data_IF_506106896379
#
_entry.id   IF_506106896379
#
_cell.length_a   1.000
_cell.length_b   1.000
_cell.length_c   1.000
_cell.angle_alpha   90.00
_cell.angle_beta   90.00
_cell.angle_gamma   90.00
#
_symmetry.space_group_name_H-M   'P 1'
#
loop_
_entity.id
_entity.type
_entity.pdbx_description
1 polymer ?
#
# COMPACT_ATOMS: atom_id res chain seq x y z
N UNK A 1 -2.60 -26.43 -30.89
CA UNK A 1 -2.71 -25.86 -29.45
C UNK A 1 -4.55 -25.75 -29.55
N UNK A 2 -4.75 -25.79 -28.27
CA UNK A 2 -6.44 -25.70 -28.24
C UNK A 2 -6.86 -24.46 -28.18
N UNK A 3 -8.36 -24.07 -28.56
CA UNK A 3 -8.74 -22.68 -28.96
C UNK A 3 -9.01 -22.24 -27.22
N UNK A 4 -9.18 -23.05 -26.17
CA UNK A 4 -8.45 -22.75 -24.79
C UNK A 4 -6.98 -22.17 -23.77
N UNK A 5 -6.28 -22.74 -25.00
CA UNK A 5 -4.59 -22.26 -24.51
C UNK A 5 -4.24 -20.82 -24.95
N UNK A 6 -4.93 -20.96 -26.15
CA UNK A 6 -4.79 -19.57 -26.79
C UNK A 6 -5.42 -18.47 -26.20
N UNK A 7 -6.85 -18.72 -26.01
CA UNK A 7 -7.54 -17.57 -25.06
C UNK A 7 -6.84 -17.10 -23.85
N UNK A 8 -6.51 -18.27 -23.21
CA UNK A 8 -5.74 -18.25 -21.41
C UNK A 8 -4.35 -16.69 -21.99
N UNK A 9 -3.76 -17.23 -23.31
CA UNK A 9 -2.44 -16.59 -23.27
C UNK A 9 -2.93 -15.27 -23.84
N UNK A 10 -3.44 -14.98 -24.14
CA UNK A 10 -4.57 -13.63 -25.26
C UNK A 10 -4.66 -12.86 -23.75
N UNK A 11 -5.87 -13.42 -22.70
CA UNK A 11 -6.02 -12.64 -21.54
C UNK A 11 -4.35 -12.61 -20.21
N UNK A 12 -3.43 -13.46 -20.03
CA UNK A 12 -2.32 -13.37 -19.81
C UNK A 12 -1.27 -12.26 -19.80
N UNK A 13 -1.60 -12.26 -21.68
CA UNK A 13 -0.80 -10.78 -21.98
C UNK A 13 -1.48 -9.66 -21.86
N UNK A 14 -2.88 -9.88 -22.51
CA UNK A 14 -3.58 -8.68 -21.63
C UNK A 14 -3.62 -7.99 -20.35
N UNK A 15 -3.72 -8.82 -19.31
CA UNK A 15 -3.15 -8.03 -18.04
C UNK A 15 -2.25 -7.65 -18.15
N UNK A 16 -1.14 -8.61 -18.31
CA UNK A 16 0.34 -7.98 -17.75
C UNK A 16 0.59 -6.68 -18.70
N UNK A 17 -0.31 -6.35 -20.04
CA UNK A 17 0.16 -4.96 -20.35
C UNK A 17 -0.72 -3.71 -19.65
N UNK A 18 -1.97 -4.32 -19.14
CA UNK A 18 -2.54 -3.48 -18.13
C UNK A 18 -1.95 -3.24 -17.07
N UNK A 19 -1.18 -3.79 -16.13
CA UNK A 19 -0.24 -3.89 -14.73
C UNK A 19 0.90 -3.15 -15.53
N UNK A 20 1.47 -3.21 -16.67
CA UNK A 20 2.76 -2.27 -16.97
C UNK A 20 2.11 -0.97 -17.39
N UNK A 21 1.14 -0.70 -17.97
CA UNK A 21 0.27 0.70 -18.40
C UNK A 21 0.53 1.62 -16.64
N UNK A 22 -0.35 0.49 -15.73
CA UNK A 22 -0.53 1.13 -14.61
C UNK A 22 0.85 1.38 -13.59
N UNK A 23 1.71 0.85 -13.51
CA UNK A 23 3.34 1.05 -12.83
C UNK A 23 3.45 2.09 -13.72
N UNK A 24 3.77 2.01 -15.02
CA UNK A 24 3.63 3.44 -15.65
C UNK A 24 3.64 4.64 -15.16
N UNK A 25 2.14 4.73 -15.24
CA UNK A 25 1.93 5.87 -14.38
C UNK A 25 1.99 5.94 -12.74
N UNK A 26 2.12 5.04 -12.02
CA UNK A 26 2.83 5.31 -11.01
C UNK A 26 3.92 5.73 -10.72
N UNK A 27 5.24 5.61 -12.21
CA UNK A 27 6.50 6.29 -11.97
C UNK A 27 6.31 7.84 -13.12
N UNK A 28 5.26 8.16 -13.52
CA UNK A 28 5.31 9.45 -14.07
C UNK A 28 4.26 10.07 -13.08
N UNK A 29 3.44 9.74 -11.91
CA UNK A 29 3.11 10.48 -10.90
C UNK A 29 4.18 11.19 -10.36
N UNK A 30 5.36 10.94 -10.06
CA UNK A 30 6.05 11.45 -9.28
C UNK A 30 6.47 12.88 -9.88
N UNK A 31 7.52 12.65 -11.13
CA UNK A 31 7.44 14.01 -12.07
C UNK A 31 6.01 15.03 -12.21
N UNK A 32 5.42 14.67 -12.07
CA UNK A 32 4.44 15.27 -12.38
C UNK A 32 3.71 16.10 -10.93
N UNK A 33 4.06 15.52 -9.73
CA UNK A 33 3.65 16.32 -8.92
C UNK A 33 4.58 17.36 -8.10
N UNK A 34 5.98 17.20 -9.16
CA UNK A 34 7.41 18.13 -8.84
C UNK A 34 6.75 19.13 -9.75
N UNK A 35 6.13 18.83 -10.90
CA UNK A 35 5.83 19.92 -11.83
C UNK A 35 4.77 21.27 -11.40
N UNK A 36 3.68 20.55 -10.89
CA UNK A 36 2.47 21.04 -10.15
C UNK A 36 2.92 21.91 -8.85
N UNK A 37 3.42 21.15 -7.81
CA UNK A 37 4.41 21.83 -6.95
C UNK A 37 5.42 23.21 -7.10
N UNK A 38 6.36 22.78 -8.33
CA UNK A 38 7.14 24.01 -8.22
C UNK A 38 6.85 24.68 -9.93
N UNK A 39 6.25 24.24 -10.68
CA UNK A 39 6.18 24.92 -12.15
C UNK A 39 4.83 25.65 -12.04
N UNK A 40 3.75 25.83 -11.74
CA UNK A 40 2.82 26.65 -11.32
C UNK A 40 3.07 27.45 -10.15
N UNK A 41 2.43 29.06 -10.40
CA UNK A 41 2.92 30.52 -9.71
C UNK A 41 1.98 29.99 -8.27
N UNK A 42 0.87 29.20 -8.54
CA UNK A 42 -0.16 29.53 -6.94
C UNK A 42 0.42 28.85 -6.60
N UNK A 43 1.81 28.01 -6.38
CA UNK A 43 2.17 27.26 -5.15
C UNK A 43 3.77 27.80 -4.96
N UNK A 44 3.79 28.80 -5.41
CA UNK A 44 5.31 29.43 -5.19
C UNK A 44 5.19 30.17 -3.64
N UNK A 45 4.52 30.62 -2.97
CA UNK A 45 3.86 30.98 -1.69
C UNK A 45 3.89 30.23 -0.65
N UNK A 46 3.42 28.79 -0.88
CA UNK A 46 3.01 27.68 -0.03
C UNK A 46 4.51 27.10 -0.02
N UNK A 47 5.27 26.79 -1.05
CA UNK A 47 6.80 25.87 -1.07
C UNK A 47 7.54 27.00 -0.09
N UNK A 48 7.49 28.20 -0.13
CA UNK A 48 8.53 29.05 1.00
C UNK A 48 8.05 28.91 2.40
N UNK A 49 6.80 28.47 2.44
CA UNK A 49 6.53 28.24 3.87
C UNK A 49 7.33 27.75 4.89
N UNK A 50 7.32 27.54 5.96
CA UNK A 50 8.10 26.93 7.29
C UNK A 50 6.73 25.85 7.25
N UNK A 51 7.01 24.83 7.31
CA UNK A 51 6.26 24.05 8.09
C UNK A 51 6.45 22.89 9.07
N UNK A 52 6.24 22.64 10.12
CA UNK A 52 7.00 21.98 11.72
C UNK A 52 6.52 20.63 11.00
N UNK A 53 7.58 19.55 11.40
CA UNK A 53 7.33 18.19 10.86
C UNK A 53 6.68 17.01 11.87
N UNK A 54 5.30 17.14 11.48
CA UNK A 54 4.49 16.07 12.32
C UNK A 54 4.57 14.98 12.41
N UNK A 55 4.99 13.90 13.58
CA UNK A 55 5.30 12.76 13.73
C UNK A 55 3.99 12.10 14.74
N UNK A 56 3.34 11.08 13.80
CA UNK A 56 2.55 10.74 14.77
C UNK A 56 2.99 9.49 15.45
N UNK A 57 2.59 8.92 16.49
CA UNK A 57 2.59 7.65 17.02
C UNK A 57 1.57 6.90 17.93
N UNK A 58 1.00 6.27 16.98
CA UNK A 58 -0.21 5.14 18.07
C UNK A 58 -1.34 6.22 18.08
N UNK A 59 -2.16 7.13 16.97
CA UNK A 59 -2.61 8.38 17.09
C UNK A 59 -2.01 9.56 18.15
N UNK A 60 -0.99 9.50 18.57
CA UNK A 60 -0.45 10.55 19.51
C UNK A 60 0.27 11.84 19.06
N UNK A 61 0.02 13.07 18.59
CA UNK A 61 0.85 13.80 17.55
C UNK A 61 2.02 14.24 18.36
N UNK A 62 3.17 14.10 17.44
CA UNK A 62 4.71 15.01 18.23
C UNK A 62 5.09 15.81 16.94
N UNK A 63 5.03 17.03 17.74
CA UNK A 63 5.87 18.12 16.56
C UNK A 63 7.02 18.04 16.41
N UNK A 64 8.13 17.28 15.82
CA UNK A 64 9.66 18.20 15.67
C UNK A 64 9.75 20.13 15.62
N UNK A 65 10.57 20.12 16.79
CA UNK A 65 11.12 21.77 16.54
C UNK A 65 11.66 22.14 15.54
N UNK A 66 11.78 21.10 14.62
CA UNK A 66 12.53 21.86 13.06
C UNK A 66 11.47 22.10 12.46
N UNK A 67 12.11 23.34 11.82
CA UNK A 67 10.98 24.13 10.84
C UNK A 67 11.34 24.16 9.08
N UNK A 68 10.69 23.00 8.20
CA UNK A 68 11.70 23.06 7.21
C UNK A 68 10.86 23.82 6.35
N UNK A 69 11.48 24.24 5.12
CA UNK A 69 10.62 24.59 4.00
C UNK A 69 9.97 23.57 3.25
N UNK A 70 8.32 23.85 3.03
CA UNK A 70 7.45 23.10 2.27
C UNK A 70 8.10 22.50 1.28
N UNK A 71 8.69 23.11 0.45
CA UNK A 71 8.78 22.77 -0.78
C UNK A 71 10.23 21.51 -0.85
N UNK A 72 11.14 21.97 0.27
CA UNK A 72 12.14 20.82 0.64
C UNK A 72 11.89 19.55 1.25
N UNK A 73 10.47 19.98 2.28
CA UNK A 73 10.04 18.48 2.59
C UNK A 73 9.06 17.31 1.38
N UNK A 74 8.52 18.46 0.08
CA UNK A 74 7.77 18.08 -0.52
C UNK A 74 8.78 17.06 -1.41
N UNK A 75 10.14 17.55 -2.04
CA UNK A 75 11.19 16.80 -3.02
C UNK A 75 11.41 15.62 -2.29
N UNK A 76 11.77 15.58 -0.60
CA UNK A 76 12.03 14.30 0.24
C UNK A 76 10.97 13.57 0.03
N UNK A 77 9.67 14.16 0.39
CA UNK A 77 8.11 12.81 0.30
C UNK A 77 9.12 11.94 -1.40
N UNK A 78 8.60 12.51 -2.24
CA UNK A 78 9.00 12.35 -4.01
C UNK A 78 9.61 11.64 -3.56
N UNK A 79 11.26 11.91 -3.45
CA UNK A 79 12.39 10.71 -3.20
C UNK A 79 12.33 9.38 -2.67
N UNK A 80 11.37 9.38 -1.76
CA UNK A 80 11.56 7.99 -0.38
C UNK A 80 10.15 7.47 -1.93
N UNK A 81 9.03 8.28 -1.87
CA UNK A 81 7.99 6.97 -3.02
C UNK A 81 8.54 6.44 -4.23
N UNK A 82 9.57 7.61 -4.92
CA UNK A 82 10.89 7.06 -6.02
C UNK A 82 11.71 5.86 -5.50
N UNK A 83 12.40 6.41 -4.52
CA UNK A 83 13.44 4.98 -3.86
C UNK A 83 12.05 3.67 -3.29
N UNK A 84 10.83 3.61 -3.22
CA UNK A 84 10.32 2.71 -2.74
C UNK A 84 9.99 1.56 -4.38
N UNK A 85 9.66 2.95 -5.19
CA UNK A 85 9.38 2.38 -6.31
C UNK A 85 10.52 1.49 -7.13
N UNK A 86 11.86 2.32 -7.07
CA UNK A 86 12.81 1.42 -7.24
C UNK A 86 13.45 0.14 -6.61
N UNK A 87 12.82 0.08 -5.31
CA UNK A 87 13.05 -1.25 -4.56
C UNK A 87 12.08 -1.84 -4.52
N UNK A 88 11.06 -1.45 -5.36
CA UNK A 88 9.55 -2.53 -5.64
C UNK A 88 10.19 -3.26 -6.98
N UNK A 89 11.18 -2.30 -7.62
CA UNK A 89 11.53 -3.33 -9.04
C UNK A 89 12.30 -3.92 -9.26
N UNK A 90 13.47 -3.97 -8.29
CA UNK A 90 14.37 -5.33 -7.90
C UNK A 90 14.21 -6.47 -7.19
N UNK A 91 13.42 -5.72 -5.81
CA UNK A 91 13.48 -6.79 -4.52
C UNK A 91 12.71 -8.39 -5.10
N UNK A 92 12.95 -9.70 -4.65
CA UNK A 92 12.65 -10.61 -4.90
C UNK A 92 12.59 -11.01 -6.28
N UNK A 93 11.82 -11.07 -7.49
CA UNK A 93 12.08 -11.30 -8.57
C UNK A 93 11.36 -10.27 -9.57
N UNK A 94 12.73 -9.69 -10.18
CA UNK A 94 12.83 -8.64 -10.92
C UNK A 94 11.36 -7.97 -11.59
N UNK A 95 11.05 -7.08 -11.33
CA UNK A 95 9.57 -6.66 -11.94
C UNK A 95 9.50 -7.04 -14.01
N UNK A 96 10.69 -6.77 -14.18
CA UNK A 96 10.77 -7.28 -16.16
C UNK A 96 10.50 -9.04 -16.38
N UNK A 97 11.09 -10.05 -15.29
CA UNK A 97 11.20 -11.43 -15.73
C UNK A 97 9.28 -11.63 -14.77
N UNK A 98 9.03 -10.61 -13.40
CA UNK A 98 7.64 -11.15 -13.13
C UNK A 98 6.46 -10.61 -13.99
N UNK A 99 6.47 -9.59 -14.73
CA UNK A 99 5.32 -8.81 -15.60
C UNK A 99 5.52 -10.16 -17.06
N UNK A 100 6.39 -11.25 -17.43
CA UNK A 100 6.66 -12.14 -18.61
C UNK A 100 5.96 -12.97 -17.87
N UNK A 101 5.59 -13.57 -16.66
CA UNK A 101 4.85 -14.83 -15.94
C UNK A 101 3.97 -14.49 -14.96
N UNK A 102 2.87 -14.51 -15.04
CA UNK A 102 1.17 -14.37 -14.28
C UNK A 102 1.60 -15.33 -12.83
N UNK A 103 2.41 -16.09 -13.11
CA UNK A 103 2.66 -16.74 -11.61
C UNK A 103 4.08 -16.36 -10.80
N UNK A 104 4.21 -15.29 -11.15
CA UNK A 104 5.51 -14.31 -10.54
C UNK A 104 4.63 -13.39 -10.26
N UNK A 105 3.67 -12.72 -10.35
CA UNK A 105 2.94 -11.61 -10.14
C UNK A 105 3.06 -11.05 -8.56
N UNK A 106 2.55 -11.85 -7.99
CA UNK A 106 2.64 -11.96 -6.76
C UNK A 106 4.34 -12.23 -5.61
N UNK A 107 5.04 -12.33 -6.75
CA UNK A 107 6.81 -12.77 -6.15
C UNK A 107 7.05 -10.90 -6.34
N UNK A 108 6.24 -10.39 -7.02
CA UNK A 108 7.15 -8.86 -7.22
C UNK A 108 6.46 -7.99 -6.43
N UNK A 109 6.58 -6.37 -5.71
CA UNK A 109 5.72 -5.56 -4.98
C UNK A 109 4.87 -4.71 -6.55
N UNK A 110 5.59 -4.47 -7.52
CA UNK A 110 5.16 -3.52 -8.58
C UNK A 110 4.30 -4.44 -9.40
N UNK A 111 4.48 -5.91 -9.58
CA UNK A 111 3.29 -6.59 -10.21
C UNK A 111 2.08 -6.57 -9.44
N UNK A 112 2.19 -7.19 -8.23
CA UNK A 112 1.03 -7.14 -7.10
C UNK A 112 0.14 -6.08 -6.92
N UNK A 113 0.97 -4.64 -6.60
CA UNK A 113 0.18 -3.28 -6.23
C UNK A 113 -0.26 -2.84 -7.24
N UNK A 114 -0.47 -2.76 -8.28
CA UNK A 114 -1.96 -2.92 -9.18
C UNK A 114 -3.30 -3.84 -8.69
N UNK A 115 -2.68 -5.12 -8.61
CA UNK A 115 -4.05 -5.88 -8.30
C UNK A 115 -4.73 -5.64 -6.49
N UNK A 116 -3.67 -5.29 -6.46
CA UNK A 116 -3.97 -5.19 -4.51
C UNK A 116 -4.85 -4.37 -4.32
N UNK A 117 -4.28 -2.49 -4.91
CA UNK A 117 -4.20 -1.86 -4.42
C UNK A 117 -6.14 -1.44 -5.50
N UNK A 118 -6.38 -1.98 -6.92
CA UNK A 118 -7.13 -1.81 -7.31
C UNK A 118 -8.37 -2.84 -6.39
N UNK A 119 -8.35 -3.98 -5.95
CA UNK A 119 -8.92 -4.84 -5.66
C UNK A 119 -9.45 -3.95 -4.30
N UNK A 120 -8.70 -3.41 -3.00
CA UNK A 120 -9.31 -2.96 -2.26
C UNK A 120 -9.81 -2.06 -2.51
N UNK A 121 -9.47 -1.13 -3.69
CA UNK A 121 -10.42 0.55 -3.67
C UNK A 121 -11.96 0.09 -4.17
N UNK A 122 -12.15 -1.09 -5.40
CA UNK A 122 -13.69 -1.51 -5.19
C UNK A 122 -14.05 -2.02 -4.19
N UNK A 123 -13.43 -2.65 -2.86
CA UNK A 123 -13.97 -3.35 -1.63
C UNK A 123 -14.20 -1.93 -1.08
N UNK A 124 -13.43 -0.83 -0.87
CA UNK A 124 -13.59 0.71 -0.41
C UNK A 124 -15.01 1.34 -0.85
N UNK A 125 -15.19 1.47 -2.19
CA UNK A 125 -15.73 1.98 -2.87
C UNK A 125 -17.46 1.36 -2.77
N UNK A 126 -17.07 0.20 -2.75
CA UNK A 126 -18.71 -0.80 -2.09
C UNK A 126 -18.77 -0.70 -1.07
N UNK A 127 -17.97 -0.67 0.40
CA UNK A 127 -18.30 -0.23 1.34
C UNK A 127 -18.78 0.88 2.07
N UNK A 128 -18.26 1.66 1.09
CA UNK A 128 -18.92 3.10 1.66
C UNK A 128 -20.27 3.55 1.14
N UNK A 129 -20.81 2.52 -0.27
CA UNK A 129 -21.88 2.59 -0.56
C UNK A 129 -22.87 2.05 0.01
N UNK A 130 -22.55 0.98 0.92
CA UNK A 130 -23.39 0.20 1.75
C UNK A 130 -23.60 1.33 3.10
N UNK A 131 -22.49 1.60 3.29
CA UNK A 131 -22.50 2.91 4.49
C UNK A 131 -23.49 3.98 4.37
N UNK A 132 -23.35 4.51 3.53
CA UNK A 132 -23.73 5.81 2.78
C UNK A 132 -25.44 5.82 2.57
N UNK A 133 -25.69 4.49 1.60
CA UNK A 133 -27.44 3.92 1.49
C UNK A 133 -28.05 3.45 2.88
N UNK A 134 -27.29 3.94 3.86
CA UNK A 134 -28.08 3.38 5.84
C UNK A 134 -27.58 4.73 6.42
N UNK A 135 -27.38 5.34 5.87
CA UNK A 135 -27.07 6.85 6.60
C UNK A 135 -25.76 6.78 7.32
N UNK A 136 -25.19 5.76 6.98
CA UNK A 136 -23.32 6.00 7.70
C UNK A 136 -22.74 6.87 6.95
N UNK A 137 -22.51 8.00 7.02
CA UNK A 137 -21.48 8.93 6.46
C UNK A 137 -20.36 8.99 6.44
N UNK A 138 -19.22 8.97 5.47
CA UNK A 138 -17.60 8.47 5.58
C UNK A 138 -17.21 9.84 5.58
N UNK A 139 -17.73 11.18 5.11
CA UNK A 139 -17.17 12.58 5.38
C UNK A 139 -15.97 12.89 4.20
N UNK A 140 -15.09 13.69 4.75
CA UNK A 140 -13.83 13.97 3.64
C UNK A 140 -13.55 15.29 4.31
N UNK A 141 -11.93 15.38 3.74
CA UNK A 141 -11.44 16.68 4.55
C UNK A 141 -11.48 17.49 3.29
N UNK A 142 -11.80 18.91 3.51
CA UNK A 142 -11.74 19.97 2.83
C UNK A 142 -10.45 20.89 2.67
N UNK A 143 -9.95 20.78 1.50
CA UNK A 143 -8.99 21.64 1.74
C UNK A 143 -9.41 22.81 1.11
N UNK A 144 -8.59 24.37 1.40
CA UNK A 144 -8.86 25.62 0.54
C UNK A 144 -7.76 25.53 -0.41
N UNK A 145 -6.41 25.41 -0.60
CA UNK A 145 -5.73 25.36 -1.20
C UNK A 145 -5.37 23.81 -2.05
N UNK A 146 -5.67 23.62 -2.81
CA UNK A 146 -5.19 22.50 -3.62
C UNK A 146 -3.93 21.80 -3.97
N UNK A 147 -2.85 22.82 -3.62
CA UNK A 147 -1.25 22.44 -3.26
C UNK A 147 -1.09 22.20 -1.69
N UNK A 148 -1.82 22.90 -0.42
CA UNK A 148 -1.84 22.09 0.50
C UNK A 148 -2.23 20.93 0.77
N UNK A 149 -3.62 20.35 -0.30
CA UNK A 149 -3.72 19.09 -0.26
C UNK A 149 -3.10 18.09 -0.83
N UNK A 150 -2.33 18.38 -1.86
CA UNK A 150 -1.07 17.55 -2.84
C UNK A 150 0.04 17.58 -1.84
N UNK A 151 0.22 18.39 -1.13
CA UNK A 151 1.55 17.85 0.04
C UNK A 151 0.97 17.53 0.96
N UNK A 152 -0.41 17.60 2.08
CA UNK A 152 -0.94 17.09 3.18
C UNK A 152 -0.91 15.45 2.29
N UNK A 153 -1.37 15.48 1.20
CA UNK A 153 -1.75 13.96 1.18
C UNK A 153 -0.59 12.83 0.02
N UNK A 154 0.43 13.87 -0.01
CA UNK A 154 2.07 13.06 0.34
C UNK A 154 2.53 13.09 1.46
N UNK A 155 2.34 13.68 2.37
CA UNK A 155 2.99 13.73 3.76
C UNK A 155 2.24 12.58 4.51
N UNK A 156 0.60 12.50 4.52
CA UNK A 156 0.19 11.40 5.21
C UNK A 156 0.59 10.06 5.25
N UNK A 157 0.74 9.23 3.89
CA UNK A 157 1.26 8.23 3.79
C UNK A 157 2.52 7.99 4.53
N UNK A 158 3.54 8.47 4.80
CA UNK A 158 5.03 8.47 5.14
C UNK A 158 4.57 8.47 6.99
N UNK A 159 3.66 9.21 7.62
CA UNK A 159 4.00 9.53 9.01
C UNK A 159 2.74 8.69 9.46
N UNK A 160 1.95 8.54 8.23
CA UNK A 160 0.49 7.22 9.61
C UNK A 160 1.46 5.68 9.25
N UNK A 161 2.03 5.06 8.10
CA UNK A 161 2.80 4.11 7.85
C UNK A 161 3.65 3.98 8.85
N UNK A 162 4.42 5.39 9.37
CA UNK A 162 5.74 4.97 10.35
C UNK A 162 4.85 4.77 11.81
N UNK A 163 4.09 5.59 12.13
CA UNK A 163 3.06 5.91 13.47
C UNK A 163 2.35 4.96 13.83
N UNK A 164 1.39 3.90 12.95
CA UNK A 164 0.43 3.01 13.26
C UNK A 164 1.03 1.47 13.12
N UNK A 165 2.41 1.27 11.86
CA UNK A 165 2.33 0.23 11.86
C UNK A 165 3.73 -0.41 11.68
N UNK A 166 4.78 0.41 10.45
CA UNK A 166 5.90 0.06 10.55
C UNK A 166 6.96 0.05 11.88
N UNK A 167 6.52 1.19 12.85
CA UNK A 167 7.60 1.02 14.37
C UNK A 167 6.23 -0.42 15.07
N UNK A 168 5.05 -0.33 14.86
CA UNK A 168 4.96 -1.77 15.87
C UNK A 168 4.54 -2.62 15.32
N UNK A 169 4.32 -3.26 14.40
CA UNK A 169 4.63 -4.41 13.57
C UNK A 169 6.09 -4.91 13.52
N UNK A 170 6.64 -3.81 12.92
CA UNK A 170 7.97 -3.85 13.16
C UNK A 170 9.05 -4.41 13.93
N UNK A 171 8.88 -3.47 15.14
CA UNK A 171 9.19 -4.32 16.44
C UNK A 171 9.00 -5.43 16.35
N UNK A 172 7.70 -5.55 16.49
CA UNK A 172 7.22 -7.38 17.12
C UNK A 172 7.78 -8.21 15.92
N UNK A 173 7.90 -8.22 15.06
CA UNK A 173 8.67 -8.85 13.92
C UNK A 173 10.12 -9.06 14.61
N UNK A 174 11.07 -7.83 14.92
CA UNK A 174 11.83 -7.78 15.71
C UNK A 174 12.41 -8.57 17.22
N UNK A 175 11.42 -8.53 17.44
CA UNK A 175 11.75 -9.33 18.74
C UNK A 175 11.27 -10.68 18.46
N UNK A 176 9.82 -11.24 17.99
CA UNK A 176 9.91 -12.48 17.28
C UNK A 176 11.61 -13.16 16.85
N UNK A 177 12.24 -12.13 15.71
CA UNK A 177 13.21 -12.93 15.09
C UNK A 177 14.24 -13.12 16.11
N UNK A 178 14.07 -12.04 17.26
CA UNK A 178 14.84 -12.31 18.22
C UNK A 178 15.03 -13.30 19.04
N UNK A 179 14.24 -13.74 19.37
CA UNK A 179 13.57 -15.19 20.22
C UNK A 179 13.71 -16.38 19.59
N UNK A 180 13.82 -16.22 18.09
CA UNK A 180 14.11 -17.54 17.59
C UNK A 180 16.18 -17.42 17.55
N UNK A 181 16.89 -16.66 17.01
CA UNK A 181 17.97 -16.86 16.70
C UNK A 181 18.75 -16.77 18.32
N UNK A 182 18.07 -16.59 19.42
CA UNK A 182 18.81 -17.30 20.35
C UNK A 182 18.62 -18.83 20.13
N UNK A 183 18.24 -19.32 19.98
CA UNK A 183 18.37 -20.68 19.72
C UNK A 183 19.31 -21.03 18.57
N UNK A 184 20.34 -20.41 18.20
CA UNK A 184 21.48 -20.05 16.94
C UNK A 184 22.37 -19.43 17.73
N UNK A 185 23.48 -20.26 17.42
CA UNK A 185 24.96 -19.18 17.59
C UNK A 185 25.47 -18.01 16.18
N UNK A 186 24.80 -17.03 16.88
CA UNK A 186 25.51 -15.84 15.56
C UNK A 186 26.10 -15.07 16.39
N UNK A 187 27.14 -14.27 15.55
CA UNK A 187 27.40 -12.85 16.18
C UNK A 187 27.15 -11.78 16.40
N UNK A 188 27.28 -11.07 17.17
CA UNK A 188 26.34 -9.58 17.71
C UNK A 188 25.89 -8.46 16.39
N UNK A 189 27.41 -8.49 15.45
CA UNK A 189 27.23 -8.05 14.21
C UNK A 189 25.94 -8.43 13.25
N UNK A 190 25.89 -9.50 13.48
CA UNK A 190 25.14 -10.21 12.09
C UNK A 190 23.20 -10.56 13.14
N UNK A 191 23.49 -10.62 14.02
CA UNK A 191 22.15 -9.90 14.94
C UNK A 191 21.57 -9.01 14.62
N UNK A 192 22.28 -7.55 14.59
CA UNK A 192 21.94 -6.02 14.75
C UNK A 192 21.61 -6.36 12.76
N UNK A 193 21.82 -6.80 11.71
CA UNK A 193 21.64 -7.16 10.45
C UNK A 193 20.40 -8.00 10.18
N UNK A 194 19.84 -9.08 11.09
CA UNK A 194 18.98 -9.78 11.08
C UNK A 194 17.76 -8.81 11.83
N UNK A 195 18.07 -8.15 13.17
CA UNK A 195 17.04 -7.66 13.61
C UNK A 195 16.47 -6.25 12.81
N UNK A 196 17.60 -5.30 11.94
CA UNK A 196 17.18 -4.10 10.73
C UNK A 196 16.12 -5.03 9.98
N UNK A 197 16.90 -6.17 9.26
CA UNK A 197 16.18 -7.07 8.04
C UNK A 197 14.47 -7.60 8.74
N UNK A 198 14.42 -7.81 9.89
CA UNK A 198 13.45 -8.22 10.53
C UNK A 198 12.11 -7.47 10.78
N UNK A 199 12.91 -5.66 11.07
CA UNK A 199 11.94 -4.70 10.67
C UNK A 199 11.97 -4.06 9.17
N UNK A 200 12.93 -4.02 8.38
CA UNK A 200 12.27 -3.50 6.69
C UNK A 200 11.63 -4.71 5.78
N UNK A 201 11.74 -5.90 6.30
CA UNK A 201 11.42 -7.29 5.44
C UNK A 201 11.29 -8.49 6.26
N UNK A 202 9.73 -8.24 7.04
CA UNK A 202 9.71 -9.22 8.12
C UNK A 202 9.84 -10.51 7.66
N UNK A 203 8.46 -10.78 6.26
CA UNK A 203 9.00 -12.35 5.80
C UNK A 203 10.26 -12.94 5.46
N UNK A 204 10.92 -11.81 4.70
CA UNK A 204 12.27 -12.28 4.26
C UNK A 204 13.59 -12.46 5.23
N UNK A 205 13.35 -12.10 6.26
CA UNK A 205 13.96 -12.43 7.58
C UNK A 205 13.55 -13.62 8.66
N UNK A 206 12.11 -14.16 8.23
CA UNK A 206 11.85 -15.23 8.59
C UNK A 206 12.32 -16.40 8.17
N UNK A 207 12.18 -15.98 6.13
CA UNK A 207 13.17 -17.25 5.60
C UNK A 207 14.43 -17.23 5.69
N UNK A 208 15.27 -16.29 6.01
CA UNK A 208 16.56 -16.35 6.16
C UNK A 208 17.24 -17.17 7.45
N UNK A 209 16.37 -16.52 8.25
CA UNK A 209 16.77 -17.45 9.66
C UNK A 209 15.43 -18.94 9.92
N UNK A 210 15.19 -19.60 9.09
CA UNK A 210 14.47 -20.85 8.88
C UNK A 210 13.51 -21.40 9.60
N UNK A 211 12.67 -19.84 9.92
CA UNK A 211 10.95 -20.30 10.42
C UNK A 211 9.95 -19.24 10.02
N UNK A 212 8.88 -20.60 10.15
CA UNK A 212 7.50 -20.27 9.25
C UNK A 212 7.64 -19.00 8.55
N UNK A 213 7.55 -18.78 7.92
CA UNK A 213 7.45 -17.42 6.48
C UNK A 213 6.01 -17.19 6.07
N UNK A 214 5.20 -16.81 5.38
CA UNK A 214 4.01 -16.13 4.74
C UNK A 214 4.90 -17.08 2.74
N UNK A 215 5.52 -17.00 2.18
CA UNK A 215 5.87 -17.58 1.06
C UNK A 215 6.22 -19.16 1.15
N UNK A 216 6.91 -19.82 2.32
CA UNK A 216 7.08 -21.29 2.42
C UNK A 216 5.47 -21.91 3.08
N UNK A 217 5.15 -20.77 3.87
CA UNK A 217 4.05 -21.79 5.10
C UNK A 217 2.86 -21.35 4.71
N UNK A 218 2.58 -20.26 4.01
CA UNK A 218 0.86 -18.80 3.29
C UNK A 218 1.19 -18.78 4.68
N UNK A 219 -0.02 -17.60 4.62
CA UNK A 219 -0.87 -16.54 5.69
C UNK A 219 -0.96 -16.84 7.29
N UNK A 220 -1.70 -18.33 7.16
CA UNK A 220 -1.86 -18.55 8.74
C UNK A 220 -1.12 -19.22 9.15
N UNK A 221 0.20 -20.05 8.94
CA UNK A 221 1.46 -20.12 9.46
C UNK A 221 2.64 -19.19 9.51
N UNK A 222 2.66 -18.27 8.49
CA UNK A 222 4.00 -17.41 8.45
C UNK A 222 3.13 -16.36 8.92
N UNK A 223 2.17 -16.12 9.55
CA UNK A 223 2.10 -14.80 10.78
C UNK A 223 1.74 -15.71 11.85
N UNK A 224 2.77 -14.87 13.30
CA UNK A 224 2.45 -15.62 14.40
C UNK A 224 1.46 -14.90 15.17
N UNK A 225 0.37 -15.51 15.88
CA UNK A 225 -0.34 -14.72 17.22
C UNK A 225 -0.44 -13.37 17.43
N UNK A 226 1.07 -12.84 17.82
CA UNK A 226 1.16 -11.71 18.09
C UNK A 226 1.50 -10.66 17.36
N UNK A 227 1.63 -11.02 16.04
CA UNK A 227 1.71 -10.23 15.10
C UNK A 227 0.52 -10.09 14.54
N UNK A 228 -0.69 -11.14 14.30
CA UNK A 228 -2.13 -11.11 14.07
C UNK A 228 -3.09 -9.89 14.83
N UNK A 229 -2.39 -9.85 16.17
CA UNK A 229 -3.15 -9.14 17.18
C UNK A 229 -2.39 -7.90 16.91
N UNK A 230 -1.22 -7.77 16.67
CA UNK A 230 -1.09 -6.12 16.52
C UNK A 230 -0.96 -5.78 14.75
N UNK A 231 -1.47 -6.55 14.06
CA UNK A 231 -2.21 -6.30 12.66
C UNK A 231 -3.30 -5.67 12.78
N UNK A 232 -4.38 -6.38 13.47
CA UNK A 232 -5.83 -5.93 13.81
C UNK A 232 -5.90 -4.76 14.73
N UNK A 233 -5.33 -4.52 15.83
CA UNK A 233 -5.15 -3.82 16.66
C UNK A 233 -4.32 -2.48 16.10
N UNK A 234 -3.92 -2.58 15.25
CA UNK A 234 -3.46 -1.03 14.61
C UNK A 234 -4.04 -0.59 13.24
N UNK A 235 -4.79 -1.64 12.53
CA UNK A 235 -6.07 -1.31 12.03
C UNK A 235 -7.22 -0.75 12.58
N UNK A 236 -7.86 -1.32 13.32
CA UNK A 236 -8.51 -0.52 14.31
C UNK A 236 -8.41 0.85 14.82
N UNK A 237 -6.91 0.95 15.31
CA UNK A 237 -6.82 2.49 16.06
C UNK A 237 -6.47 3.28 15.08
N UNK A 238 -6.31 2.73 13.83
CA UNK A 238 -5.91 3.62 12.47
C UNK A 238 -7.05 4.59 12.39
N UNK A 239 -8.15 3.23 12.20
CA UNK A 239 -9.69 3.67 11.33
C UNK A 239 -10.23 4.91 12.68
N UNK A 240 -10.43 4.50 13.65
CA UNK A 240 -10.86 5.05 14.74
C UNK A 240 -10.15 6.53 14.89
N UNK A 241 -8.93 7.12 14.61
CA UNK A 241 -7.89 8.25 14.64
C UNK A 241 -8.80 8.79 13.56
N UNK A 242 -9.05 8.00 12.62
CA UNK A 242 -9.76 9.30 11.09
C UNK A 242 -10.59 9.65 11.92
N UNK A 243 -11.41 9.47 12.46
CA UNK A 243 -13.06 9.81 12.99
C UNK A 243 -12.29 10.67 14.10
N UNK A 244 -12.04 10.25 14.96
CA UNK A 244 -11.22 10.80 16.38
C UNK A 244 -10.55 12.33 16.05
N UNK A 245 -10.07 12.44 14.91
CA UNK A 245 -8.55 13.51 14.42
C UNK A 245 -9.43 15.16 14.51
N UNK A 246 -11.03 15.00 13.89
CA UNK A 246 -11.79 15.97 13.73
C UNK A 246 -11.46 17.01 12.38
N UNK A 247 -11.00 15.93 11.55
CA UNK A 247 -10.36 16.55 10.10
C UNK A 247 -11.22 16.47 8.95
N UNK A 248 -12.95 16.28 9.59
CA UNK A 248 -14.05 16.63 8.52
C UNK A 248 -14.73 14.81 8.32
N UNK A 249 -13.64 13.45 8.83
CA UNK A 249 -14.03 12.24 8.49
C UNK A 249 -15.35 12.07 9.43
N UNK A 250 -16.00 11.10 9.01
CA UNK A 250 -17.50 10.58 10.28
C UNK A 250 -17.11 9.22 10.23
N UNK A 251 -18.00 8.97 10.86
CA UNK A 251 -17.79 7.78 11.38
C UNK A 251 -17.68 6.38 10.35
N UNK A 252 -18.57 6.50 9.45
CA UNK A 252 -18.43 5.98 7.89
C UNK A 252 -16.35 5.89 7.80
N UNK A 253 -15.80 6.35 7.74
CA UNK A 253 -14.58 6.29 7.93
C UNK A 253 -13.68 5.39 8.65
N UNK A 254 -14.20 4.96 9.83
CA UNK A 254 -13.79 3.82 10.78
C UNK A 254 -13.77 2.89 9.82
N UNK A 255 -14.45 2.64 9.24
CA UNK A 255 -14.16 0.76 8.85
C UNK A 255 -13.76 0.67 7.48
N UNK A 256 -13.50 1.59 6.91
CA UNK A 256 -12.95 2.13 5.66
C UNK A 256 -11.23 2.36 5.45
N UNK A 257 -11.00 3.32 6.45
CA UNK A 257 -9.48 3.42 7.18
C UNK A 257 -9.30 1.81 7.78
N UNK A 258 -9.44 0.90 8.69
CA UNK A 258 -9.56 0.22 9.41
C UNK A 258 -9.35 -0.90 8.37
N UNK A 259 -10.37 -1.33 7.23
CA UNK A 259 -10.03 -2.56 6.74
C UNK A 259 -8.67 -1.99 5.65
N UNK A 260 -8.43 -0.21 5.01
CA UNK A 260 -7.14 0.10 4.60
C UNK A 260 -6.15 -0.38 5.17
N UNK A 261 -5.95 -0.05 6.46
CA UNK A 261 -4.78 -0.81 7.44
C UNK A 261 -4.69 -1.83 7.56
N UNK A 262 -5.63 -2.64 6.91
CA UNK A 262 -5.61 -4.36 7.22
C UNK A 262 -5.12 -4.40 6.68
N UNK A 263 -5.17 -4.66 5.18
CA UNK A 263 -4.95 -4.82 3.78
C UNK A 263 -3.01 -4.21 3.89
N UNK A 264 -2.49 -2.86 4.26
CA UNK A 264 -1.33 -2.49 4.55
C UNK A 264 -0.88 -2.94 5.46
N UNK A 265 -1.15 -3.17 6.63
CA UNK A 265 0.07 -4.38 7.62
C UNK A 265 0.02 -5.76 7.10
N UNK A 266 -0.83 -6.16 6.49
CA UNK A 266 -0.73 -7.57 5.34
C UNK A 266 0.59 -7.64 4.58
N UNK A 267 1.23 -6.61 3.21
CA UNK A 267 1.31 -6.27 2.43
C UNK A 267 2.99 -5.91 3.42
N UNK A 268 2.91 -5.18 4.02
CA UNK A 268 4.33 -4.76 4.76
C UNK A 268 4.88 -6.04 5.33
N UNK A 269 3.82 -7.03 6.28
CA UNK A 269 4.63 -7.90 6.89
C UNK A 269 4.99 -8.59 4.93
N UNK A 270 4.19 -9.10 4.16
CA UNK A 270 4.73 -9.69 2.79
C UNK A 270 6.11 -9.29 2.11
N UNK A 271 6.33 -8.13 2.04
CA UNK A 271 6.82 -7.27 1.16
C UNK A 271 7.95 -6.69 1.83
N UNK A 272 7.80 -6.19 2.90
CA UNK A 272 8.48 -5.04 3.44
C UNK A 272 8.07 -3.60 3.49
N UNK A 273 9.17 -2.91 4.21
CA UNK A 273 8.51 -0.94 4.67
C UNK A 273 8.07 -0.53 3.23
N UNK A 274 7.96 -0.38 2.02
CA UNK A 274 8.21 0.37 0.94
C UNK A 274 6.61 -0.09 0.23
N UNK A 275 6.27 -1.30 0.60
CA UNK A 275 4.38 -1.63 0.12
C UNK A 275 3.88 -1.13 0.62
N UNK A 276 3.35 -1.11 2.32
CA UNK A 276 2.67 -0.18 2.90
C UNK A 276 2.84 1.27 2.44
N UNK A 277 3.78 1.79 2.11
CA UNK A 277 4.15 3.19 1.98
C UNK A 277 3.38 3.47 0.46
N UNK A 278 3.53 2.63 -0.14
CA UNK A 278 3.28 2.80 -1.76
C UNK A 278 2.00 2.57 -1.84
N UNK A 279 1.24 1.47 -1.25
CA UNK A 279 -0.12 1.27 -1.37
C UNK A 279 -0.92 2.24 -0.61
N UNK A 280 -0.81 3.07 0.49
CA UNK A 280 -1.16 4.22 1.35
C UNK A 280 -0.98 5.49 0.22
N UNK A 281 0.05 5.60 0.12
CA UNK A 281 0.28 6.89 -1.17
C UNK A 281 -0.68 6.85 -2.51
N UNK A 282 -0.95 5.27 -2.92
CA UNK A 282 -1.79 5.20 -3.82
C UNK A 282 -3.38 6.37 -3.85
N UNK A 283 -4.01 5.27 -2.69
CA UNK A 283 -5.37 6.02 -2.11
C UNK A 283 -5.31 7.33 -1.66
N UNK A 284 -3.82 8.49 -1.53
CA UNK A 284 -3.70 9.88 -1.37
C UNK A 284 -3.55 10.37 -2.22
N UNK A 285 -2.06 10.38 -2.35
CA UNK A 285 -1.56 11.02 -3.37
C UNK A 285 -1.54 10.93 -5.01
N UNK A 286 -1.65 9.30 -5.09
CA UNK A 286 -1.50 9.17 -6.90
C UNK A 286 -2.75 9.71 -7.44
N UNK A 287 -4.05 9.13 -7.06
CA UNK A 287 -5.37 9.87 -7.74
C UNK A 287 -5.42 11.01 -7.46
N UNK A 288 -5.04 12.07 -6.14
CA UNK A 288 -5.26 13.46 -6.52
C UNK A 288 -4.02 14.26 -7.29
N UNK A 289 -3.02 13.37 -7.88
CA UNK A 289 -2.04 14.39 -8.70
C UNK A 289 -2.44 14.24 -10.21
N UNK A 290 -3.23 13.01 -10.44
CA UNK A 290 -3.80 13.25 -11.67
C UNK A 290 -4.97 14.47 -11.87
N UNK A 291 -5.76 14.30 -10.65
CA UNK A 291 -6.80 14.78 -10.76
C UNK A 291 -6.57 16.76 -10.89
N UNK A 292 -5.61 16.79 -9.86
CA UNK A 292 -4.92 18.25 -10.11
C UNK A 292 -4.15 18.50 -11.10
N UNK A 293 -3.42 17.51 -11.73
CA UNK A 293 -2.89 17.78 -13.54
C UNK A 293 -4.42 18.18 -14.17
N UNK A 294 -4.92 17.51 -14.49
CA UNK A 294 -6.38 17.83 -14.91
C UNK A 294 -6.95 19.26 -14.87
N UNK A 295 -7.26 19.47 -13.66
CA UNK A 295 -7.34 20.20 -12.96
C UNK A 295 -6.75 22.22 -13.63
N UNK A 296 -5.45 21.85 -13.89
CA UNK A 296 -4.01 22.91 -14.29
C UNK A 296 -4.10 22.81 -15.36
N UNK A 297 -5.13 21.54 -16.42
CA UNK A 297 -4.65 21.79 -17.69
C UNK A 297 -3.46 21.33 -18.36
N UNK A 298 -2.31 19.94 -17.01
CA UNK A 298 -1.40 19.92 -17.73
C UNK A 298 -1.27 18.22 -18.40
N UNK A 299 -2.65 17.52 -17.99
CA UNK A 299 -3.65 16.30 -18.92
C UNK A 299 -4.72 16.81 -19.40
N UNK A 300 -5.56 15.82 -19.85
CA UNK A 300 -6.32 15.54 -20.06
C UNK A 300 -7.85 15.14 -19.28
N UNK A 301 -9.11 15.35 -19.09
CA UNK A 301 -9.95 14.28 -18.51
C UNK A 301 -9.97 12.96 -19.29
N UNK A 302 -9.76 12.82 -20.79
CA UNK A 302 -9.88 11.37 -20.86
C UNK A 302 -8.26 10.41 -20.40
N UNK A 303 -7.54 11.31 -19.76
CA UNK A 303 -6.15 10.69 -19.20
C UNK A 303 -6.08 10.15 -17.77
N UNK A 304 -6.89 10.74 -17.47
CA UNK A 304 -7.79 10.68 -16.22
C UNK A 304 -8.44 9.23 -15.65
N UNK A 305 -9.70 9.45 -16.96
CA UNK A 305 -10.94 8.37 -16.68
C UNK A 305 -9.94 7.14 -17.09
N UNK A 306 -9.02 7.52 -17.75
CA UNK A 306 -8.79 5.95 -18.44
C UNK A 306 -7.91 5.06 -17.61
N UNK A 307 -7.15 6.01 -16.66
CA UNK A 307 -6.37 5.82 -15.48
C UNK A 307 -7.34 4.90 -14.89
N UNK A 308 -8.36 5.57 -14.45
CA UNK A 308 -9.05 5.13 -13.30
C UNK A 308 -10.19 3.80 -13.81
N UNK A 309 -10.60 3.73 -15.05
CA UNK A 309 -11.16 3.36 -15.62
C UNK A 309 -10.36 1.34 -15.62
N UNK A 310 -9.37 1.65 -16.34
CA UNK A 310 -8.05 0.77 -16.29
C UNK A 310 -8.14 -0.17 -14.41
N UNK A 311 -8.14 0.67 -13.61
CA UNK A 311 -7.59 1.03 -12.37
C UNK A 311 -9.08 -0.02 -11.80
N UNK A 312 -10.34 0.33 -11.76
CA UNK A 312 -11.64 -0.18 -11.49
C UNK A 312 -11.95 -1.54 -12.39
N UNK A 313 -11.32 -2.02 -13.84
CA UNK A 313 -11.93 -3.04 -14.31
C UNK A 313 -10.83 -3.81 -13.78
N UNK A 314 -9.36 -3.30 -13.28
CA UNK A 314 -8.10 -4.80 -13.20
C UNK A 314 -8.77 -4.99 -11.29
N UNK A 315 -9.65 -3.91 -10.63
CA UNK A 315 -9.95 -4.10 -9.29
C UNK A 315 -10.83 -5.13 -9.32
N UNK A 316 -11.96 -5.26 -10.45
CA UNK A 316 -13.27 -6.00 -10.63
C UNK A 316 -12.72 -7.52 -11.15
N UNK A 317 -11.62 -7.34 -11.76
CA UNK A 317 -11.08 -8.57 -12.50
C UNK A 317 -10.52 -9.59 -11.01
N UNK A 318 -10.07 -8.90 -10.50
CA UNK A 318 -8.85 -9.31 -9.28
C UNK A 318 -9.64 -10.19 -8.00
N UNK A 319 -10.61 -9.54 -7.47
CA UNK A 319 -11.69 -10.00 -7.14
C UNK A 319 -12.30 -11.18 -7.60
N UNK A 320 -12.82 -11.03 -8.59
CA UNK A 320 -13.56 -11.96 -9.46
C UNK A 320 -12.77 -13.56 -9.69
N UNK A 321 -10.94 -13.41 -9.31
CA UNK A 321 -10.48 -14.15 -9.66
C UNK A 321 -10.22 -14.57 -8.45
N UNK A 322 -10.10 -13.83 -7.36
CA UNK A 322 -10.17 -14.68 -5.36
C UNK A 322 -11.13 -15.17 -5.44
N UNK A 323 -12.29 -14.76 -5.71
CA UNK A 323 -13.58 -15.84 -5.76
C UNK A 323 -13.92 -16.93 -5.97
N UNK A 324 -13.35 -16.92 -7.16
CA UNK A 324 -13.57 -18.14 -8.26
C UNK A 324 -12.66 -19.37 -7.44
N UNK A 325 -11.20 -18.76 -7.37
CA UNK A 325 -10.17 -19.83 -6.32
C UNK A 325 -10.94 -19.98 -5.18
N UNK A 326 -11.72 -19.19 -4.54
CA UNK A 326 -11.75 -19.62 -2.83
C UNK A 326 -13.06 -20.84 -3.19
N UNK A 327 -14.09 -20.41 -4.28
CA UNK A 327 -14.82 -21.36 -4.50
C UNK A 327 -14.52 -22.69 -4.78
N UNK A 328 -13.60 -22.75 -5.67
CA UNK A 328 -12.95 -24.21 -6.18
C UNK A 328 -12.15 -24.79 -5.13
N UNK A 329 -11.66 -24.15 -4.34
CA UNK A 329 -10.81 -24.72 -3.35
C UNK A 329 -11.74 -25.02 -1.81
N UNK A 330 -13.07 -24.24 -1.98
CA UNK A 330 -14.01 -24.98 -1.10
C UNK A 330 -14.72 -25.86 -1.31
N UNK A 331 -15.08 -26.20 -2.53
CA UNK A 331 -15.27 -27.46 -3.23
C UNK A 331 -14.83 -28.50 -3.64
N UNK A 332 -13.19 -28.11 -3.81
CA UNK A 332 -12.26 -29.78 -3.54
C UNK A 332 -12.49 -29.86 -2.40
N UNK A 333 -12.39 -29.17 -1.37
CA UNK A 333 -11.92 -29.34 0.33
C UNK A 333 -13.62 -30.48 0.54
N UNK A 334 -14.57 -29.63 0.25
CA UNK A 334 -15.91 -30.78 0.43
C UNK A 334 -16.13 -32.58 -0.13
N UNK A 335 -15.13 -32.03 -1.33
CA UNK A 335 -15.17 -33.56 -2.43
C UNK A 335 -14.05 -34.22 -1.97
N UNK A 336 -13.18 -33.62 -0.98
CA UNK A 336 -12.20 -34.67 -0.25
C UNK A 336 -13.16 -35.72 0.81
N UNK A 337 -13.74 -34.67 1.85
CA UNK A 337 -14.58 -35.25 2.64
C UNK A 337 -15.60 -36.39 2.68
N UNK A 338 -15.92 -36.44 1.22
CA UNK A 338 -17.02 -37.15 0.67
C UNK A 338 -16.66 -38.46 0.45
N UNK A 339 -15.55 -38.76 0.20
CA UNK A 339 -14.71 -40.44 0.34
C UNK A 339 -14.76 -41.09 2.04
N UNK A 340 -15.86 -42.28 2.12
CA UNK A 340 -15.95 -42.68 3.53
C UNK A 340 -14.61 -43.82 2.72
#
# INVERSE_FOLDING_TARGET
MSNSKIILKIAEVALSSVITIIVATYFFSIPLGFILMFLTKEASSLIASKVKVLMIFFAIDFWFPLRINLGTLFIILLLIYLTCLIASWKLEVPFHKAILNPKLFFKNWLTSMPLISSALLIALIFLQNIQESHGIPTGSIQFQNPYEALFSLAYSPIIEEIGFRISFIGVISMLYCLNSIKRFSFSKTSILKILSLAFLFPDKTKQIIGINNIKENGWIKGIKLGEWIIIILTSIVFGLAHYLAGSGWEIGKVSSASLAGLIFSLVYIRYGIHAPILLHWFFNYYSYVYDLAVEKQFLTLTTSTLISEFTLILGILTIGFFIIEFIVKSLQFISFRKIP
#
